data_IF_743996066725
#
_entry.id   IF_743996066725
#
_cell.length_a   1.000
_cell.length_b   1.000
_cell.length_c   1.000
_cell.angle_alpha   90.00
_cell.angle_beta   90.00
_cell.angle_gamma   90.00
#
_symmetry.space_group_name_H-M   'P 1'
#
loop_
_entity.id
_entity.type
_entity.pdbx_description
1 polymer ?
#
# COMPACT_ATOMS: atom_id res chain seq x y z
N UNK A 1 -66.68 37.11 -8.46
CA UNK A 1 -65.84 37.42 -7.13
C UNK A 1 -64.58 36.64 -6.81
N UNK A 2 -64.14 35.77 -7.53
CA UNK A 2 -62.65 34.89 -7.69
C UNK A 2 -61.75 35.62 -8.92
N UNK A 3 -61.76 36.47 -9.23
CA UNK A 3 -60.20 36.75 -10.40
C UNK A 3 -59.65 37.34 -9.07
N UNK A 4 -60.02 38.50 -8.31
CA UNK A 4 -58.28 38.86 -7.58
C UNK A 4 -57.90 37.98 -7.05
N UNK A 5 -58.32 36.71 -5.91
CA UNK A 5 -57.89 35.74 -5.03
C UNK A 5 -57.10 34.77 -6.10
N UNK A 6 -57.22 34.53 -7.55
CA UNK A 6 -56.80 33.72 -8.47
C UNK A 6 -55.36 34.20 -8.68
N UNK A 7 -55.49 35.60 -9.40
CA UNK A 7 -54.08 36.57 -9.73
C UNK A 7 -53.13 36.17 -8.43
N UNK A 8 -53.60 36.40 -7.29
CA UNK A 8 -52.97 36.36 -5.90
C UNK A 8 -52.06 35.08 -5.73
N UNK A 9 -52.94 33.72 -6.33
CA UNK A 9 -52.72 32.83 -5.79
C UNK A 9 -51.42 32.25 -7.14
N UNK A 10 -52.35 32.72 -8.75
CA UNK A 10 -50.58 32.67 -9.08
C UNK A 10 -49.81 33.42 -9.37
N UNK A 11 -49.63 34.76 -8.67
CA UNK A 11 -48.30 35.56 -8.36
C UNK A 11 -47.57 35.03 -7.12
N UNK A 12 -48.06 34.36 -6.20
CA UNK A 12 -47.46 33.06 -5.20
C UNK A 12 -46.89 32.10 -5.84
N UNK A 13 -47.41 31.46 -6.43
CA UNK A 13 -46.67 30.22 -7.31
C UNK A 13 -46.00 30.59 -8.45
N UNK A 14 -45.97 31.94 -8.94
CA UNK A 14 -44.86 32.87 -9.46
C UNK A 14 -43.35 32.89 -8.97
N UNK A 15 -43.67 33.12 -7.57
CA UNK A 15 -42.64 33.08 -7.14
C UNK A 15 -42.04 31.97 -6.23
N UNK A 16 -42.71 31.11 -6.00
CA UNK A 16 -42.31 29.82 -5.48
C UNK A 16 -41.30 28.98 -6.80
N UNK A 17 -42.15 28.92 -7.66
CA UNK A 17 -41.33 27.96 -9.07
C UNK A 17 -40.80 28.94 -10.06
N UNK A 18 -40.18 29.80 -9.84
CA UNK A 18 -39.21 30.33 -10.43
C UNK A 18 -37.81 30.05 -10.05
N UNK A 19 -37.79 29.65 -9.05
CA UNK A 19 -36.97 28.91 -8.64
C UNK A 19 -36.23 27.17 -8.48
N UNK A 20 -37.56 26.60 -9.41
CA UNK A 20 -37.10 25.30 -9.73
C UNK A 20 -36.89 24.70 -11.25
N UNK A 21 -35.90 24.21 -11.69
CA UNK A 21 -34.81 24.66 -13.02
C UNK A 21 -35.63 23.26 -13.41
N UNK A 22 -37.07 22.97 -13.66
CA UNK A 22 -37.42 21.73 -14.53
C UNK A 22 -38.59 22.15 -15.84
N UNK A 23 -38.01 22.69 -16.99
CA UNK A 23 -38.46 22.75 -17.94
C UNK A 23 -40.20 21.60 -18.26
N UNK A 24 -39.34 20.50 -18.00
CA UNK A 24 -40.62 19.06 -18.45
C UNK A 24 -41.76 19.06 -17.37
N UNK A 25 -41.33 19.73 -15.92
CA UNK A 25 -42.07 19.52 -15.12
C UNK A 25 -43.56 20.14 -15.29
N UNK A 26 -43.30 21.50 -15.86
CA UNK A 26 -43.67 22.62 -16.12
C UNK A 26 -45.06 22.63 -17.52
N UNK A 27 -44.58 21.47 -18.11
CA UNK A 27 -45.29 21.52 -19.65
C UNK A 27 -46.17 20.15 -19.23
N UNK A 28 -45.89 18.99 -18.57
CA UNK A 28 -46.41 17.79 -17.87
C UNK A 28 -47.60 18.38 -16.98
N UNK A 29 -47.75 19.15 -15.93
CA UNK A 29 -48.56 19.78 -14.68
C UNK A 29 -49.57 20.97 -15.95
N UNK A 30 -49.37 21.46 -16.43
CA UNK A 30 -50.30 22.44 -17.46
C UNK A 30 -50.78 21.71 -18.31
N UNK A 31 -50.78 20.35 -18.63
CA UNK A 31 -51.69 19.30 -19.62
C UNK A 31 -52.36 18.22 -18.72
N UNK A 32 -51.74 18.15 -17.60
CA UNK A 32 -52.87 17.19 -16.71
C UNK A 32 -53.87 18.47 -16.08
N UNK A 33 -53.51 19.73 -15.23
CA UNK A 33 -54.84 20.63 -15.24
C UNK A 33 -55.47 20.78 -16.13
N UNK A 34 -55.48 21.33 -17.20
CA UNK A 34 -56.01 22.04 -17.78
C UNK A 34 -56.67 21.68 -19.23
N UNK A 35 -57.20 20.35 -19.25
CA UNK A 35 -58.11 20.09 -20.37
C UNK A 35 -58.56 21.01 -21.57
N UNK A 36 -57.82 20.30 -22.68
CA UNK A 36 -57.95 21.42 -24.18
C UNK A 36 -58.12 23.55 -23.96
N UNK A 37 -57.50 23.99 -24.99
CA UNK A 37 -57.71 25.02 -24.98
C UNK A 37 -56.94 26.36 -24.39
N UNK A 38 -56.82 25.98 -23.07
CA UNK A 38 -55.87 27.23 -22.24
C UNK A 38 -54.68 26.78 -22.42
N UNK A 39 -53.75 25.70 -22.49
CA UNK A 39 -52.34 25.49 -21.85
C UNK A 39 -51.58 26.46 -23.34
N UNK A 40 -52.18 26.40 -24.11
CA UNK A 40 -51.59 26.75 -25.83
C UNK A 40 -51.30 28.92 -25.45
N UNK A 41 -52.45 28.97 -25.26
CA UNK A 41 -52.61 30.83 -25.02
C UNK A 41 -51.66 31.20 -23.19
N UNK A 42 -51.37 30.51 -22.59
CA UNK A 42 -50.82 30.52 -21.04
C UNK A 42 -49.37 30.43 -21.75
N UNK A 43 -49.08 29.05 -22.36
CA UNK A 43 -47.73 28.76 -22.94
C UNK A 43 -46.94 30.15 -24.12
N UNK A 44 -47.90 30.56 -24.50
CA UNK A 44 -47.45 31.52 -25.46
C UNK A 44 -47.27 33.05 -24.94
N UNK A 45 -48.03 33.29 -23.59
CA UNK A 45 -48.48 34.63 -23.00
C UNK A 45 -46.63 34.30 -22.02
N UNK A 46 -46.09 33.17 -21.47
CA UNK A 46 -44.88 32.56 -20.75
C UNK A 46 -43.54 32.87 -21.65
N UNK A 47 -43.77 32.84 -22.70
CA UNK A 47 -42.37 32.37 -23.72
C UNK A 47 -42.59 33.62 -24.56
N UNK A 48 -43.34 34.87 -24.87
CA UNK A 48 -43.64 35.79 -25.64
C UNK A 48 -42.03 36.95 -25.02
N UNK A 49 -41.48 37.22 -26.13
CA UNK A 49 -40.05 37.58 -25.54
C UNK A 49 -39.04 37.38 -24.69
N UNK A 50 -39.41 35.87 -24.24
CA UNK A 50 -38.35 35.16 -23.41
C UNK A 50 -37.16 34.52 -24.83
N UNK A 51 -36.30 34.23 -24.30
CA UNK A 51 -34.99 33.68 -25.11
C UNK A 51 -34.36 32.63 -23.86
N UNK A 52 -34.66 30.98 -24.80
CA UNK A 52 -34.56 30.44 -24.15
C UNK A 52 -33.05 29.94 -24.01
N UNK A 53 -32.45 29.09 -22.67
CA UNK A 53 -31.06 28.45 -22.29
C UNK A 53 -30.93 26.94 -22.25
N UNK A 54 -30.95 26.22 -22.89
CA UNK A 54 -30.74 24.65 -23.07
C UNK A 54 -29.94 24.44 -22.85
N UNK A 55 -29.53 23.27 -22.42
CA UNK A 55 -28.55 22.46 -21.71
C UNK A 55 -28.61 21.00 -21.76
N UNK A 56 -27.63 20.43 -23.02
CA UNK A 56 -27.81 18.94 -23.43
C UNK A 56 -26.82 18.08 -22.72
N UNK A 57 -26.95 17.08 -21.87
CA UNK A 57 -25.55 16.98 -20.58
C UNK A 57 -25.36 15.13 -21.64
N UNK A 58 -24.80 14.63 -21.99
CA UNK A 58 -24.50 13.68 -22.92
C UNK A 58 -23.84 13.01 -21.71
N UNK A 59 -24.57 11.62 -21.42
CA UNK A 59 -24.42 10.80 -20.52
C UNK A 59 -25.61 9.87 -20.00
N UNK A 60 -25.24 8.71 -19.23
CA UNK A 60 -26.08 8.29 -18.66
C UNK A 60 -27.05 9.11 -16.92
N UNK A 61 -28.09 9.49 -17.16
CA UNK A 61 -28.80 9.91 -16.47
C UNK A 61 -29.10 9.29 -14.99
N UNK A 62 -28.40 9.87 -13.47
CA UNK A 62 -29.01 9.31 -12.78
C UNK A 62 -30.28 9.26 -11.92
N UNK A 63 -30.96 8.38 -11.89
CA UNK A 63 -32.27 8.67 -11.48
C UNK A 63 -32.57 8.20 -10.03
N UNK A 64 -31.43 8.54 -9.12
CA UNK A 64 -31.86 9.20 -7.83
C UNK A 64 -31.77 10.65 -7.19
N UNK A 65 -31.39 11.55 -8.32
CA UNK A 65 -30.97 12.91 -7.59
C UNK A 65 -32.80 13.57 -7.94
N UNK A 66 -33.53 13.92 -6.78
CA UNK A 66 -33.85 15.47 -7.08
C UNK A 66 -33.98 16.35 -7.94
N UNK A 67 -32.70 16.82 -8.54
CA UNK A 67 -32.08 17.69 -9.37
C UNK A 67 -31.74 16.58 -10.55
N UNK A 68 -31.72 17.50 -12.01
CA UNK A 68 -30.97 16.03 -12.86
C UNK A 68 -29.68 16.44 -12.67
N UNK A 69 -29.22 15.38 -12.16
CA UNK A 69 -27.78 15.16 -11.61
C UNK A 69 -27.16 13.91 -13.11
N UNK A 70 -26.06 14.39 -13.78
CA UNK A 70 -25.67 13.56 -14.75
C UNK A 70 -24.69 12.62 -13.81
N UNK A 71 -24.24 10.99 -14.62
CA UNK A 71 -23.25 10.49 -13.93
C UNK A 71 -21.80 11.23 -14.21
N UNK A 72 -21.40 11.57 -12.74
CA UNK A 72 -20.04 12.59 -12.95
C UNK A 72 -19.86 14.00 -13.29
N UNK A 73 -21.37 14.82 -12.53
CA UNK A 73 -21.11 15.96 -12.33
C UNK A 73 -22.71 16.56 -12.80
N UNK A 74 -22.45 18.21 -12.44
CA UNK A 74 -23.66 19.13 -12.96
C UNK A 74 -23.49 20.26 -13.82
N UNK A 75 -24.79 20.41 -14.72
CA UNK A 75 -24.88 21.46 -15.43
C UNK A 75 -25.58 22.51 -15.05
N UNK A 76 -25.36 23.48 -14.63
CA UNK A 76 -26.46 25.01 -14.58
C UNK A 76 -26.71 26.14 -15.29
N UNK A 77 -27.70 26.92 -15.35
CA UNK A 77 -28.29 27.73 -15.95
C UNK A 77 -28.71 27.88 -16.92
N UNK A 78 -29.29 26.65 -17.43
CA UNK A 78 -30.57 26.50 -18.33
C UNK A 78 -31.95 27.19 -17.74
N UNK A 79 -32.59 27.67 -18.84
CA UNK A 79 -34.17 28.49 -18.09
C UNK A 79 -34.61 29.50 -19.61
N UNK A 80 -35.62 30.42 -19.58
CA UNK A 80 -35.79 31.20 -19.79
C UNK A 80 -35.65 32.51 -19.26
N UNK A 81 -35.32 33.54 -20.05
CA UNK A 81 -34.61 34.68 -19.63
C UNK A 81 -34.81 35.94 -20.56
N UNK A 82 -35.07 36.99 -19.97
CA UNK A 82 -35.28 38.02 -20.97
C UNK A 82 -34.23 38.04 -22.23
N UNK A 83 -34.59 38.63 -23.46
CA UNK A 83 -33.18 38.39 -23.98
C UNK A 83 -31.91 39.51 -24.08
N UNK A 84 -32.46 40.41 -23.04
CA UNK A 84 -31.05 41.34 -22.61
C UNK A 84 -30.75 40.92 -21.57
N UNK A 85 -31.08 39.82 -20.77
CA UNK A 85 -29.93 38.73 -19.71
C UNK A 85 -29.04 38.67 -19.80
N UNK A 86 -27.92 38.45 -18.91
CA UNK A 86 -27.07 37.69 -18.72
C UNK A 86 -26.40 36.46 -18.07
N UNK A 87 -27.69 35.40 -18.04
CA UNK A 87 -27.40 34.25 -17.08
C UNK A 87 -26.39 33.74 -17.37
N UNK A 88 -25.93 32.86 -15.44
CA UNK A 88 -24.72 31.97 -15.77
C UNK A 88 -24.86 30.83 -16.11
N UNK A 89 -24.19 30.59 -16.98
CA UNK A 89 -24.47 29.06 -17.74
C UNK A 89 -22.71 28.17 -17.47
N UNK A 90 -23.01 27.27 -16.83
CA UNK A 90 -21.86 26.33 -16.96
C UNK A 90 -22.24 25.12 -16.15
N UNK A 91 -20.87 23.95 -15.53
CA UNK A 91 -20.91 23.01 -15.39
C UNK A 91 -19.65 22.90 -14.05
N UNK A 92 -20.05 21.91 -13.18
CA UNK A 92 -19.10 21.39 -12.61
C UNK A 92 -18.70 19.62 -12.45
N UNK A 93 -17.72 19.35 -12.59
CA UNK A 93 -17.77 17.75 -12.52
C UNK A 93 -17.85 17.52 -10.87
N UNK A 94 -18.51 16.50 -10.76
CA UNK A 94 -18.13 15.76 -9.28
C UNK A 94 -16.69 15.18 -9.42
N UNK A 95 -16.29 14.40 -7.94
CA UNK A 95 -15.53 13.81 -7.44
C UNK A 95 -14.80 12.48 -8.28
N UNK A 96 -13.94 12.55 -8.97
CA UNK A 96 -13.80 11.52 -9.65
C UNK A 96 -13.78 11.60 -11.02
N UNK A 97 -14.35 12.66 -11.37
CA UNK A 97 -14.60 13.35 -12.62
C UNK A 97 -14.07 14.62 -13.34
N UNK A 98 -13.93 14.60 -14.86
CA UNK A 98 -13.53 16.06 -15.47
C UNK A 98 -14.52 16.29 -16.40
N UNK A 99 -14.61 17.78 -16.87
CA UNK A 99 -15.66 18.15 -17.83
C UNK A 99 -14.52 17.18 -19.37
N UNK A 100 -15.08 16.85 -20.25
CA UNK A 100 -14.69 16.24 -21.23
C UNK A 100 -14.88 17.14 -22.69
N UNK A 101 -16.01 17.75 -22.32
CA UNK A 101 -16.05 19.06 -23.10
C UNK A 101 -17.48 19.99 -22.73
N UNK A 102 -17.48 21.38 -22.81
CA UNK A 102 -18.47 21.92 -22.32
C UNK A 102 -18.73 23.19 -24.05
N UNK A 103 -19.62 23.63 -24.45
CA UNK A 103 -19.43 24.21 -25.47
C UNK A 103 -21.19 24.45 -26.11
N UNK A 104 -21.44 26.35 -26.11
CA UNK A 104 -22.68 26.25 -26.65
C UNK A 104 -22.68 27.99 -27.44
N UNK A 105 -23.96 28.55 -27.30
CA UNK A 105 -23.80 29.68 -28.49
C UNK A 105 -25.55 29.71 -28.80
N UNK A 106 -25.90 30.42 -29.38
CA UNK A 106 -26.95 30.99 -29.86
C UNK A 106 -26.56 30.10 -31.68
N UNK A 107 -27.77 29.57 -32.45
CA UNK A 107 -27.59 28.84 -33.72
C UNK A 107 -27.15 29.34 -34.99
N UNK A 108 -26.61 30.62 -34.95
CA UNK A 108 -25.40 31.14 -36.11
C UNK A 108 -24.38 31.03 -35.45
N UNK A 109 -24.12 30.88 -33.64
CA UNK A 109 -22.72 30.68 -33.61
C UNK A 109 -22.87 29.32 -32.38
N UNK A 110 -22.67 28.54 -32.17
CA UNK A 110 -23.10 26.84 -31.56
C UNK A 110 -21.92 26.88 -30.55
N UNK A 111 -20.98 27.48 -31.08
CA UNK A 111 -19.83 27.42 -30.42
C UNK A 111 -18.86 28.49 -29.48
N UNK A 112 -19.97 29.40 -29.75
CA UNK A 112 -19.60 30.93 -29.12
C UNK A 112 -18.87 30.86 -27.70
N UNK A 113 -19.48 30.12 -27.14
CA UNK A 113 -18.82 29.56 -25.55
C UNK A 113 -18.30 28.02 -25.98
N UNK A 114 -16.96 28.24 -25.67
CA UNK A 114 -15.97 26.56 -25.73
C UNK A 114 -15.31 26.53 -24.83
N UNK A 115 -15.35 25.80 -24.01
CA UNK A 115 -14.32 25.48 -22.78
C UNK A 115 -13.05 24.82 -22.98
N UNK A 116 -12.24 25.36 -23.53
CA UNK A 116 -10.84 23.89 -23.83
C UNK A 116 -9.79 23.58 -22.72
N UNK A 117 -10.19 24.01 -21.29
CA UNK A 117 -9.62 23.33 -20.39
C UNK A 117 -9.95 21.59 -19.74
N UNK A 118 -9.12 21.58 -18.60
CA UNK A 118 -9.41 19.81 -17.96
C UNK A 118 -9.76 19.74 -16.69
N UNK A 119 -10.20 21.07 -16.46
CA UNK A 119 -10.88 21.19 -14.79
C UNK A 119 -11.93 20.42 -14.59
N UNK A 120 -12.32 21.22 -13.39
CA UNK A 120 -13.87 20.57 -12.50
C UNK A 120 -14.36 21.68 -12.85
N UNK A 121 -14.63 22.80 -13.18
CA UNK A 121 -15.44 23.78 -13.83
C UNK A 121 -15.65 24.52 -14.24
N UNK A 122 -16.32 24.72 -15.15
CA UNK A 122 -16.35 26.03 -15.47
C UNK A 122 -17.45 26.93 -15.90
N UNK A 123 -17.71 28.22 -16.53
CA UNK A 123 -19.07 29.60 -15.89
C UNK A 123 -18.88 30.41 -17.20
N UNK A 124 -19.60 30.47 -17.64
CA UNK A 124 -19.79 32.04 -18.64
C UNK A 124 -21.23 32.56 -18.44
N UNK A 125 -20.88 34.40 -18.37
CA UNK A 125 -21.90 35.21 -18.78
C UNK A 125 -22.36 35.27 -19.67
N UNK A 126 -23.52 34.63 -19.98
CA UNK A 126 -24.20 34.27 -21.51
C UNK A 126 -24.83 35.64 -21.76
N UNK A 127 -24.47 35.75 -23.10
CA UNK A 127 -25.42 37.54 -23.75
C UNK A 127 -26.20 36.90 -24.61
N UNK A 128 -27.74 36.91 -24.33
CA UNK A 128 -28.17 36.08 -24.64
C UNK A 128 -28.51 36.97 -26.02
N UNK A 129 -29.15 38.58 -26.23
CA UNK A 129 -29.33 38.86 -27.51
C UNK A 129 -30.30 38.74 -27.74
N UNK A 130 -31.51 38.45 -27.15
CA UNK A 130 -33.28 38.07 -27.85
C UNK A 130 -33.06 36.45 -28.67
N UNK A 131 -31.65 35.78 -28.90
CA UNK A 131 -31.81 34.58 -29.57
C UNK A 131 -31.14 33.21 -28.52
N UNK A 132 -32.33 32.15 -28.77
CA UNK A 132 -31.92 31.16 -28.21
C UNK A 132 -30.16 30.65 -27.91
N UNK A 133 -30.15 29.80 -26.94
CA UNK A 133 -28.63 29.27 -26.81
C UNK A 133 -28.93 27.86 -26.47
N UNK A 134 -28.26 26.97 -27.32
CA UNK A 134 -27.77 25.30 -27.17
C UNK A 134 -26.58 25.53 -26.30
N UNK A 135 -26.47 24.80 -25.46
CA UNK A 135 -25.20 24.08 -24.69
C UNK A 135 -25.03 21.92 -25.10
N UNK A 136 -23.92 21.96 -24.89
CA UNK A 136 -23.55 20.53 -24.90
C UNK A 136 -22.50 20.32 -23.51
N UNK A 137 -22.69 19.30 -22.80
CA UNK A 137 -22.22 19.31 -21.68
C UNK A 137 -21.48 17.43 -21.73
N UNK A 138 -20.41 17.37 -21.41
CA UNK A 138 -19.97 15.64 -21.22
C UNK A 138 -19.21 15.61 -20.18
N UNK A 139 -19.27 14.68 -18.82
CA UNK A 139 -18.60 14.51 -17.98
C UNK A 139 -17.48 13.60 -18.33
N UNK A 140 -16.19 12.64 -17.83
CA UNK A 140 -15.71 11.65 -18.23
C UNK A 140 -14.74 11.56 -16.43
N UNK A 141 -14.64 10.17 -16.65
CA UNK A 141 -13.57 9.83 -15.59
C UNK A 141 -12.37 10.42 -15.28
N UNK A 142 -11.95 10.83 -13.99
CA UNK A 142 -10.60 10.86 -13.73
C UNK A 142 -9.91 10.18 -13.49
N UNK A 143 -9.00 9.55 -14.83
CA UNK A 143 -7.98 8.12 -14.78
C UNK A 143 -6.28 8.36 -14.49
N UNK A 144 -6.57 7.83 -13.26
CA UNK A 144 -5.11 7.93 -13.35
C UNK A 144 -4.09 6.31 -12.73
N UNK A 145 -3.13 6.28 -13.06
CA UNK A 145 -1.68 4.85 -12.86
C UNK A 145 -1.30 4.84 -11.67
N UNK A 146 -1.77 3.53 -10.97
CA UNK A 146 -0.93 3.42 -10.03
C UNK A 146 0.01 2.57 -10.16
N UNK A 147 1.47 2.51 -9.80
CA UNK A 147 2.32 1.11 -10.10
C UNK A 147 2.59 0.75 -8.86
N UNK A 148 2.83 -0.26 -8.68
CA UNK A 148 3.68 -1.05 -7.63
C UNK A 148 4.73 -1.68 -7.65
N UNK A 149 5.51 -1.78 -6.78
CA UNK A 149 6.96 -2.60 -6.95
C UNK A 149 7.41 -3.08 -5.46
N UNK A 150 8.50 -4.15 -5.22
CA UNK A 150 8.77 -4.60 -3.78
C UNK A 150 10.27 -4.04 -3.90
N UNK A 151 10.11 -4.03 -3.10
CA UNK A 151 11.68 -3.59 -2.12
C UNK A 151 12.14 -4.35 -0.65
N UNK A 152 13.27 -5.44 -0.74
CA UNK A 152 13.89 -5.70 -2.22
C UNK A 152 12.46 -6.80 -3.06
N UNK A 153 13.14 -6.40 -4.43
CA UNK A 153 12.26 -7.32 -5.26
C UNK A 153 12.49 -8.69 -4.89
N UNK A 154 13.31 -9.36 -4.29
CA UNK A 154 13.42 -10.57 -3.87
C UNK A 154 12.68 -10.94 -2.40
N UNK A 155 12.28 -9.66 -1.83
CA UNK A 155 11.91 -9.95 -0.50
C UNK A 155 9.90 -10.57 -0.51
N UNK A 156 9.32 -10.10 -1.99
CA UNK A 156 8.18 -10.35 -2.17
C UNK A 156 6.98 -10.14 -3.23
N UNK A 157 5.96 -10.19 -3.33
CA UNK A 157 4.96 -9.66 -4.64
C UNK A 157 3.89 -9.02 -4.27
N UNK A 158 4.29 -8.10 -5.03
CA UNK A 158 2.42 -6.52 -4.70
C UNK A 158 1.56 -7.34 -6.06
N UNK A 159 0.15 -7.04 -5.90
CA UNK A 159 -0.88 -6.74 -6.68
C UNK A 159 -1.83 -6.04 -5.96
N UNK A 160 -2.02 -5.22 -7.56
CA UNK A 160 -3.45 -4.41 -7.36
C UNK A 160 -2.73 -3.08 -8.28
N UNK A 161 -1.88 -3.07 -8.94
CA UNK A 161 -1.37 -2.02 -9.50
C UNK A 161 -2.46 -1.88 -11.32
N UNK A 162 -2.50 -1.08 -11.73
CA UNK A 162 -3.17 -0.57 -13.01
C UNK A 162 -3.73 0.93 -13.34
N UNK A 163 -4.88 0.78 -13.71
CA UNK A 163 -5.25 2.51 -14.01
C UNK A 163 -6.62 2.51 -13.30
N UNK A 164 -6.93 3.30 -12.50
CA UNK A 164 -8.15 3.63 -12.10
C UNK A 164 -9.45 4.83 -11.67
N UNK A 165 -10.00 5.09 -11.58
CA UNK A 165 -10.50 6.69 -11.35
C UNK A 165 -9.99 7.19 -10.12
N UNK A 166 -10.00 8.19 -9.95
CA UNK A 166 -9.12 9.09 -8.76
C UNK A 166 -9.82 9.19 -7.51
N UNK A 167 -9.89 9.35 -6.82
CA UNK A 167 -10.69 8.62 -5.19
C UNK A 167 -11.59 7.45 -4.88
N UNK A 168 -11.58 6.46 -6.07
CA UNK A 168 -11.95 5.48 -5.34
C UNK A 168 -10.84 4.62 -4.74
N UNK A 169 -11.22 3.90 -3.74
CA UNK A 169 -10.51 3.00 -3.09
C UNK A 169 -10.03 1.78 -4.00
N UNK A 170 -8.97 1.36 -4.31
CA UNK A 170 -8.23 0.37 -4.92
C UNK A 170 -7.77 -0.69 -3.86
N UNK A 171 -7.75 -1.75 -3.97
CA UNK A 171 -7.42 -2.47 -3.29
C UNK A 171 -5.89 -2.99 -3.82
N UNK A 172 -5.04 -3.12 -2.48
CA UNK A 172 -3.45 -3.69 -3.16
C UNK A 172 -3.30 -4.64 -1.84
N UNK A 173 -2.54 -5.68 -2.74
CA UNK A 173 -1.82 -6.60 -0.96
C UNK A 173 -0.27 -6.46 -1.74
N UNK A 174 0.56 -6.61 -0.42
CA UNK A 174 1.81 -7.56 -0.82
C UNK A 174 1.84 -9.03 0.21
N UNK A 175 2.59 -9.41 -0.60
CA UNK A 175 3.13 -11.13 -0.09
C UNK A 175 4.71 -10.94 0.38
N UNK A 176 4.42 -11.19 1.46
CA UNK A 176 6.39 -11.67 2.03
C UNK A 176 6.21 -12.81 1.38
N UNK A 177 7.99 -12.82 0.72
CA UNK A 177 8.24 -14.13 0.36
C UNK A 177 9.00 -15.01 1.57
N UNK A 178 9.01 -16.56 1.37
CA UNK A 178 9.67 -17.08 3.16
C UNK A 178 11.26 -16.22 3.26
N UNK A 179 11.58 -16.19 4.28
CA UNK A 179 12.74 -15.68 5.16
C UNK A 179 12.11 -14.24 4.87
N UNK A 180 10.98 -13.32 4.78
CA UNK A 180 10.79 -12.19 4.57
C UNK A 180 9.93 -11.58 4.99
N UNK A 181 9.36 -10.81 6.24
CA UNK A 181 8.30 -10.08 6.77
C UNK A 181 8.06 -8.79 5.78
N UNK A 182 6.55 -8.71 5.67
CA UNK A 182 6.13 -6.86 5.66
C UNK A 182 6.77 -6.27 6.41
N UNK A 183 7.13 -4.97 6.35
CA UNK A 183 7.33 -3.75 7.04
C UNK A 183 7.06 -2.67 6.63
N UNK A 184 6.24 -2.17 5.36
CA UNK A 184 5.07 -1.06 5.39
C UNK A 184 5.03 -1.10 3.76
N UNK A 185 4.15 0.05 3.15
CA UNK A 185 3.95 0.65 1.83
C UNK A 185 4.41 1.79 1.96
N UNK A 186 5.20 2.40 1.12
CA UNK A 186 5.54 3.70 0.79
C UNK A 186 5.28 4.16 -0.26
N UNK A 187 5.08 5.69 -0.13
CA UNK A 187 4.63 6.38 -1.67
C UNK A 187 5.79 7.15 -2.33
N UNK A 188 6.21 6.19 -3.84
CA UNK A 188 8.21 6.47 -3.77
C UNK A 188 7.45 8.31 -5.06
N UNK A 189 6.40 8.02 -5.68
CA UNK A 189 5.89 8.76 -6.79
C UNK A 189 4.47 9.20 -6.58
N UNK A 190 3.88 10.78 -6.59
CA UNK A 190 2.70 11.00 -6.65
C UNK A 190 2.40 11.27 -5.45
N UNK A 191 1.32 11.44 -5.42
CA UNK A 191 0.20 11.96 -4.47
C UNK A 191 -0.87 10.74 -3.75
N UNK A 192 -0.62 9.68 -4.12
CA UNK A 192 -1.77 8.92 -3.69
C UNK A 192 -1.97 8.67 -2.15
N UNK A 193 -3.14 8.51 -1.49
CA UNK A 193 -3.34 8.06 -0.19
C UNK A 193 -3.36 6.99 -0.11
N UNK A 194 -2.63 6.17 1.07
CA UNK A 194 -2.83 4.57 1.78
C UNK A 194 -3.35 4.55 2.97
N UNK A 195 -4.44 4.08 2.67
CA UNK A 195 -5.06 4.12 4.05
C UNK A 195 -4.71 3.35 5.63
N UNK A 196 -3.60 2.17 5.16
CA UNK A 196 -3.18 2.02 6.43
C UNK A 196 -1.62 1.09 5.50
N UNK A 197 -0.61 2.45 5.71
CA UNK A 197 0.49 1.74 5.52
C UNK A 197 1.28 0.69 6.15
N UNK A 198 1.35 0.64 7.53
CA UNK A 198 1.65 -0.84 8.20
C UNK A 198 0.60 -2.19 7.97
N UNK A 199 -0.39 -2.61 7.27
CA UNK A 199 -0.83 -3.42 6.57
C UNK A 199 -0.71 -4.06 4.92
N UNK A 200 -0.19 -5.21 5.21
CA UNK A 200 0.13 -5.66 4.01
C UNK A 200 -0.85 -6.01 3.22
N UNK A 201 -2.41 -6.00 3.12
CA UNK A 201 -3.67 -5.74 2.60
C UNK A 201 -4.37 -4.16 3.30
N UNK A 202 -4.43 -4.00 2.29
CA UNK A 202 -4.67 -2.20 2.31
C UNK A 202 -5.68 -1.45 1.36
N UNK A 203 -6.31 -0.10 1.38
CA UNK A 203 -6.68 0.71 0.26
C UNK A 203 -5.81 1.73 -0.25
N UNK A 204 -5.58 1.54 -1.42
CA UNK A 204 -5.02 3.06 -1.47
C UNK A 204 -6.02 4.15 -2.92
N UNK A 205 -5.98 5.41 -2.13
CA UNK A 205 -6.73 6.35 -3.14
C UNK A 205 -5.83 7.21 -3.72
N UNK A 206 -5.86 7.02 -5.39
CA UNK A 206 -5.15 8.35 -6.53
C UNK A 206 -6.00 9.41 -5.97
N UNK A 207 -5.51 10.69 -6.21
CA UNK A 207 -5.05 12.12 -6.46
C UNK A 207 -5.40 12.56 -7.74
N UNK A 208 -4.31 13.60 -7.46
CA UNK A 208 -4.01 14.15 -8.51
C UNK A 208 -2.87 14.40 -9.58
N UNK A 209 -2.38 12.87 -9.33
CA UNK A 209 -1.11 12.59 -10.51
C UNK A 209 -0.63 10.61 -10.23
N UNK A 210 -0.65 10.31 -11.62
CA UNK A 210 0.14 8.77 -11.46
C UNK A 210 0.43 8.47 -10.43
N UNK A 211 0.88 7.46 -9.26
CA UNK A 211 1.55 7.07 -8.09
C UNK A 211 2.40 6.12 -8.44
N UNK A 212 3.41 6.05 -7.93
CA UNK A 212 4.04 4.42 -7.57
C UNK A 212 4.50 4.45 -6.08
N UNK A 213 4.00 3.06 -5.85
CA UNK A 213 4.51 2.83 -4.09
C UNK A 213 4.69 1.48 -4.34
N UNK A 214 5.60 1.97 -3.23
CA UNK A 214 6.68 0.16 -2.94
C UNK A 214 6.40 -0.25 -1.67
N UNK A 215 5.79 -1.63 -1.67
CA UNK A 215 6.10 -2.73 -0.77
C UNK A 215 7.47 -2.89 0.30
N UNK A 216 7.98 -2.52 1.15
CA UNK A 216 8.96 -2.60 2.08
C UNK A 216 8.99 -3.77 2.64
N UNK A 217 9.84 -4.94 2.44
CA UNK A 217 10.42 -6.24 3.29
C UNK A 217 11.50 -6.24 4.30
N UNK A 218 11.71 -6.99 4.91
CA UNK A 218 13.02 -7.08 6.02
C UNK A 218 13.07 -8.53 5.82
N UNK A 219 14.11 -8.57 5.53
CA UNK A 219 14.34 -10.38 6.10
C UNK A 219 14.15 -10.76 7.43
N UNK A 220 13.64 -11.83 7.77
CA UNK A 220 13.14 -12.41 8.63
C UNK A 220 14.36 -12.91 8.97
N UNK A 221 15.46 -12.72 10.51
CA UNK A 221 16.78 -13.36 11.01
C UNK A 221 15.39 -14.19 12.27
N UNK A 222 15.85 -15.25 12.21
CA UNK A 222 15.79 -16.26 13.22
C UNK A 222 17.02 -16.88 13.92
N UNK A 223 17.02 -16.31 15.02
CA UNK A 223 17.81 -16.15 16.07
C UNK A 223 17.67 -18.23 16.90
N UNK A 224 19.01 -18.50 16.64
CA UNK A 224 19.55 -19.78 17.22
C UNK A 224 20.54 -19.34 18.05
N UNK A 225 20.38 -19.43 19.34
CA UNK A 225 21.20 -19.45 20.90
C UNK A 225 22.06 -20.87 20.88
N UNK A 226 23.18 -20.59 21.38
CA UNK A 226 24.36 -21.64 21.20
C UNK A 226 24.95 -21.67 22.55
N UNK A 227 24.81 -22.77 23.31
CA UNK A 227 25.81 -22.56 24.27
C UNK A 227 26.45 -23.48 24.80
N UNK A 228 27.35 -23.29 25.46
CA UNK A 228 28.81 -24.40 26.04
C UNK A 228 28.62 -24.64 27.64
N UNK A 229 28.83 -25.58 27.91
CA UNK A 229 29.00 -25.95 29.23
C UNK A 229 29.99 -26.57 29.67
N UNK A 230 31.29 -26.71 30.42
CA UNK A 230 32.27 -27.46 30.40
C UNK A 230 31.90 -27.92 31.98
N UNK A 231 32.38 -29.11 32.05
CA UNK A 231 31.74 -29.67 33.97
C UNK A 231 33.37 -30.99 33.92
N UNK A 232 34.42 -29.89 35.31
CA UNK A 232 35.57 -31.16 35.44
C UNK A 232 34.97 -32.15 36.57
N UNK A 233 35.30 -33.43 36.90
CA UNK A 233 34.21 -34.23 37.97
C UNK A 233 35.86 -35.22 37.61
N UNK A 234 36.74 -35.33 38.84
CA UNK A 234 37.60 -36.33 39.27
C UNK A 234 38.45 -36.24 37.74
N UNK A 235 39.00 -34.79 37.64
CA UNK A 235 39.91 -35.34 36.26
C UNK A 235 39.51 -35.56 34.98
N UNK A 236 38.12 -36.00 34.77
CA UNK A 236 37.44 -36.28 33.69
C UNK A 236 36.79 -34.58 33.15
N UNK A 237 37.08 -34.01 32.16
CA UNK A 237 36.60 -32.76 31.46
C UNK A 237 35.23 -33.41 30.68
N UNK A 238 33.98 -32.70 31.41
CA UNK A 238 32.88 -33.18 29.97
C UNK A 238 32.20 -31.90 29.69
N UNK A 239 32.35 -31.82 28.36
CA UNK A 239 31.78 -31.04 27.48
C UNK A 239 30.23 -31.34 26.90
N UNK A 240 28.92 -30.30 27.00
CA UNK A 240 28.21 -30.08 26.32
C UNK A 240 28.16 -28.80 25.70
N UNK A 241 27.07 -28.98 24.24
CA UNK A 241 26.60 -28.07 23.69
C UNK A 241 25.24 -28.01 23.67
N UNK A 242 24.22 -26.86 23.98
CA UNK A 242 23.04 -26.70 23.78
C UNK A 242 22.81 -25.54 22.63
N UNK A 243 21.34 -25.80 22.00
CA UNK A 243 21.31 -24.91 20.92
C UNK A 243 19.96 -25.02 21.07
N UNK A 244 19.29 -23.60 20.85
CA UNK A 244 17.76 -23.58 20.54
C UNK A 244 16.62 -24.50 20.13
N UNK A 245 15.71 -24.84 21.02
CA UNK A 245 14.85 -25.99 21.05
C UNK A 245 14.65 -26.33 18.98
N UNK A 246 14.16 -27.80 18.50
CA UNK A 246 14.18 -28.08 17.52
C UNK A 246 15.28 -27.85 16.44
N UNK A 247 16.76 -27.64 16.79
CA UNK A 247 17.45 -27.31 16.08
C UNK A 247 18.80 -28.59 16.83
N UNK A 248 19.66 -28.83 15.80
CA UNK A 248 21.38 -29.69 16.41
C UNK A 248 22.34 -28.75 15.98
N UNK A 249 23.18 -29.05 17.23
CA UNK A 249 24.71 -29.17 16.85
C UNK A 249 25.73 -29.60 17.09
N UNK A 250 26.91 -29.28 15.91
CA UNK A 250 27.73 -30.27 16.26
C UNK A 250 28.70 -29.60 16.78
N UNK A 251 29.59 -29.73 17.90
CA UNK A 251 31.00 -28.85 18.20
C UNK A 251 31.93 -29.71 18.37
N UNK A 252 33.10 -29.44 17.21
CA UNK A 252 34.44 -29.87 16.92
C UNK A 252 35.87 -29.29 17.79
N UNK A 253 36.43 -29.97 18.40
CA UNK A 253 37.32 -29.14 19.06
C UNK A 253 38.42 -29.92 18.50
N UNK A 254 40.04 -29.05 17.88
CA UNK A 254 41.23 -29.96 17.64
C UNK A 254 42.24 -29.38 18.47
N UNK A 255 42.88 -30.29 19.18
CA UNK A 255 44.00 -30.04 19.60
C UNK A 255 45.35 -30.73 19.76
N UNK A 256 46.37 -30.33 20.73
CA UNK A 256 46.88 -32.00 21.04
C UNK A 256 47.35 -32.15 22.39
N UNK A 257 48.04 -33.42 22.43
CA UNK A 257 48.21 -33.81 23.74
C UNK A 257 49.79 -33.75 23.85
N UNK A 258 50.27 -33.28 24.61
CA UNK A 258 51.69 -33.57 25.17
C UNK A 258 51.96 -34.18 26.33
N UNK A 259 52.63 -35.36 25.63
CA UNK A 259 52.85 -36.31 26.97
C UNK A 259 54.39 -36.33 27.24
N UNK A 260 54.57 -36.15 28.79
CA UNK A 260 55.43 -36.02 28.64
C UNK A 260 56.29 -37.09 29.87
N UNK A 261 57.70 -37.73 30.18
CA UNK A 261 58.03 -39.07 30.32
C UNK A 261 59.62 -38.85 31.27
N UNK A 262 59.95 -39.31 32.43
CA UNK A 262 60.73 -39.03 33.16
C UNK A 262 60.70 -40.45 33.61
N UNK A 263 62.31 -40.87 33.43
CA UNK A 263 62.66 -42.66 34.00
C UNK A 263 63.68 -42.49 35.03
N UNK A 264 63.87 -43.63 35.80
CA UNK A 264 64.06 -44.02 36.73
C UNK A 264 66.36 -42.82 36.67
N UNK A 265 66.49 -43.12 35.76
CA UNK A 265 67.79 -42.56 35.80
C UNK A 265 67.88 -41.25 35.05
N UNK A 266 66.77 -40.34 35.02
CA UNK A 266 66.64 -38.77 34.53
C UNK A 266 66.61 -38.22 33.23
N UNK A 267 66.39 -39.07 32.79
CA UNK A 267 66.39 -39.53 31.32
C UNK A 267 64.79 -38.56 30.33
N UNK A 268 64.67 -37.83 30.22
CA UNK A 268 63.04 -36.64 29.77
C UNK A 268 62.88 -37.09 27.79
N UNK A 269 61.61 -37.65 27.93
CA UNK A 269 61.23 -37.26 26.63
C UNK A 269 59.91 -36.78 26.57
N UNK A 270 59.52 -35.96 25.63
CA UNK A 270 58.57 -35.26 25.30
C UNK A 270 58.27 -35.55 23.85
N UNK A 271 56.81 -35.51 23.69
CA UNK A 271 56.11 -35.56 22.33
C UNK A 271 54.32 -34.80 22.31
N UNK A 272 54.29 -34.68 21.24
CA UNK A 272 52.92 -34.04 21.03
C UNK A 272 51.87 -35.25 20.03
N UNK A 273 50.90 -35.34 19.71
CA UNK A 273 50.06 -36.03 19.13
C UNK A 273 48.90 -34.85 18.90
N UNK A 274 48.42 -34.97 17.75
CA UNK A 274 47.48 -33.84 17.18
C UNK A 274 45.94 -34.82 18.00
N UNK A 275 44.54 -34.55 18.30
CA UNK A 275 43.69 -35.20 18.52
C UNK A 275 42.55 -33.93 18.41
N UNK A 276 41.64 -35.21 18.10
CA UNK A 276 40.02 -34.43 17.73
C UNK A 276 39.24 -35.17 18.82
N UNK A 277 38.12 -34.52 18.85
CA UNK A 277 36.71 -34.45 20.00
C UNK A 277 35.58 -33.75 19.09
N UNK A 278 34.46 -34.67 19.22
CA UNK A 278 33.44 -33.77 18.82
C UNK A 278 32.24 -34.05 19.99
N UNK A 279 31.70 -33.43 20.31
CA UNK A 279 30.55 -33.13 21.25
C UNK A 279 28.84 -32.38 20.60
N UNK A 280 27.74 -33.89 20.30
CA UNK A 280 26.45 -33.02 19.87
C UNK A 280 25.58 -33.24 20.94
N UNK A 281 24.97 -31.62 20.31
CA UNK A 281 23.89 -31.64 21.55
C UNK A 281 22.56 -32.58 21.50
N UNK A 282 22.73 -32.51 22.98
CA UNK A 282 22.01 -33.61 23.70
C UNK A 282 23.06 -35.06 23.77
N UNK A 283 24.37 -34.92 23.15
CA UNK A 283 24.88 -36.41 23.59
C UNK A 283 26.39 -35.26 24.56
N UNK A 284 26.24 -35.23 25.50
CA UNK A 284 27.62 -34.70 26.31
C UNK A 284 28.68 -35.75 25.95
N UNK A 285 30.33 -35.40 25.45
CA UNK A 285 31.15 -36.36 25.15
C UNK A 285 32.04 -35.53 26.50
N UNK A 286 32.95 -36.67 27.08
CA UNK A 286 33.80 -36.40 28.20
C UNK A 286 35.00 -37.03 27.78
N UNK A 287 36.32 -36.55 28.37
CA UNK A 287 37.52 -36.98 27.85
C UNK A 287 38.45 -36.57 29.34
N UNK A 288 39.77 -37.25 28.88
CA UNK A 288 40.72 -37.42 30.42
C UNK A 288 41.39 -36.12 29.99
N UNK A 289 41.16 -34.97 30.16
CA UNK A 289 42.21 -33.75 30.09
C UNK A 289 43.59 -33.84 30.87
N UNK A 290 43.42 -34.45 31.58
CA UNK A 290 45.35 -34.76 32.21
C UNK A 290 44.93 -36.16 33.04
N UNK A 291 46.75 -36.58 32.98
CA UNK A 291 46.77 -37.76 34.13
C UNK A 291 48.23 -37.42 34.52
N UNK A 292 48.87 -38.33 35.55
CA UNK A 292 49.98 -38.24 36.15
C UNK A 292 50.02 -39.61 36.76
N UNK A 293 50.99 -40.59 36.05
CA UNK A 293 51.09 -42.26 36.43
C UNK A 293 52.19 -41.94 37.14
N UNK A 294 52.90 -42.38 38.36
CA UNK A 294 54.08 -42.98 38.69
C UNK A 294 53.89 -44.07 39.45
N UNK A 295 55.04 -45.27 38.79
CA UNK A 295 55.14 -46.67 39.01
C UNK A 295 55.73 -46.69 39.80
N UNK A 296 57.16 -46.16 39.87
CA UNK A 296 58.52 -46.37 41.10
C UNK A 296 59.42 -46.36 40.26
N UNK A 297 59.10 -46.63 38.99
CA UNK A 297 60.69 -46.17 37.69
C UNK A 297 60.36 -45.18 36.57
N UNK A 298 58.66 -45.02 36.52
CA UNK A 298 58.55 -43.96 35.63
C UNK A 298 57.26 -42.62 36.03
N UNK A 299 57.85 -41.48 35.53
CA UNK A 299 56.74 -40.76 35.92
C UNK A 299 56.25 -40.72 34.21
N UNK A 300 55.23 -40.57 34.51
CA UNK A 300 54.50 -39.93 33.43
C UNK A 300 53.15 -38.97 33.24
N UNK A 301 52.78 -38.09 32.61
CA UNK A 301 52.31 -36.77 32.55
C UNK A 301 51.12 -36.68 31.28
N UNK A 302 50.34 -36.60 31.43
CA UNK A 302 49.57 -36.20 30.00
C UNK A 302 48.79 -34.61 30.32
N UNK A 303 49.20 -33.89 29.06
CA UNK A 303 48.44 -32.73 28.94
C UNK A 303 47.89 -32.43 27.81
N UNK A 304 46.66 -31.49 27.87
CA UNK A 304 45.74 -31.50 26.59
C UNK A 304 45.95 -30.15 26.72
N UNK A 305 45.73 -29.88 25.15
CA UNK A 305 45.84 -28.64 24.83
C UNK A 305 44.78 -27.94 23.43
N UNK A 306 43.68 -27.49 23.77
CA UNK A 306 42.88 -27.14 22.98
C UNK A 306 43.49 -25.74 22.23
N UNK A 307 43.59 -25.91 20.23
CA UNK A 307 43.92 -24.83 19.38
C UNK A 307 43.11 -24.58 19.21
N UNK A 308 42.11 -24.81 18.13
CA UNK A 308 41.14 -24.47 17.53
C UNK A 308 39.47 -24.97 17.40
N UNK A 309 38.35 -24.91 16.98
CA UNK A 309 37.36 -25.20 17.17
C UNK A 309 36.28 -25.39 15.26
N UNK A 310 35.15 -25.98 15.50
CA UNK A 310 34.84 -26.04 14.42
C UNK A 310 33.23 -26.12 14.71
N UNK A 311 32.04 -25.29 14.80
CA UNK A 311 30.70 -25.32 14.86
C UNK A 311 29.93 -25.51 14.13
N UNK A 312 29.00 -26.82 13.68
CA UNK A 312 28.30 -26.97 12.69
C UNK A 312 26.40 -26.94 13.13
N UNK A 313 25.58 -26.30 12.87
CA UNK A 313 24.20 -26.17 13.56
C UNK A 313 23.73 -26.74 12.20
N UNK A 314 22.62 -27.96 12.29
CA UNK A 314 21.80 -28.51 11.16
C UNK A 314 22.25 -28.46 9.94
N UNK A 315 23.91 -28.94 10.12
CA UNK A 315 24.58 -29.43 8.77
C UNK A 315 25.42 -28.07 8.01
N UNK A 316 24.78 -27.01 8.75
CA UNK A 316 25.69 -25.46 8.42
C UNK A 316 26.78 -25.42 9.05
N UNK A 317 27.95 -25.53 8.67
CA UNK A 317 29.16 -24.87 9.12
C UNK A 317 29.14 -23.32 9.47
N UNK A 318 28.90 -22.91 10.77
CA UNK A 318 28.58 -21.59 11.28
C UNK A 318 30.23 -20.97 11.52
N UNK A 319 31.10 -21.98 12.00
CA UNK A 319 32.48 -21.47 12.26
C UNK A 319 33.18 -22.58 11.59
N UNK A 320 34.50 -22.30 11.54
CA UNK A 320 35.51 -23.48 10.75
C UNK A 320 36.50 -23.02 11.24
N UNK A 321 37.34 -23.92 12.16
CA UNK A 321 38.74 -23.56 12.74
C UNK A 321 39.22 -22.59 13.50
N UNK A 322 37.87 -21.75 14.47
CA UNK A 322 38.18 -21.01 14.66
C UNK A 322 39.59 -20.89 15.58
N UNK A 323 39.81 -19.94 16.45
CA UNK A 323 40.95 -19.81 17.40
C UNK A 323 39.77 -20.36 18.62
N UNK A 324 40.38 -21.07 19.42
CA UNK A 324 39.93 -21.41 20.73
C UNK A 324 39.25 -20.38 21.74
N UNK A 325 39.96 -19.24 21.52
CA UNK A 325 40.03 -18.26 22.63
C UNK A 325 38.42 -17.16 22.08
N UNK A 326 38.16 -18.12 21.07
CA UNK A 326 36.56 -17.45 19.99
C UNK A 326 35.42 -18.23 21.07
N UNK A 327 35.80 -19.33 21.20
CA UNK A 327 34.16 -19.89 22.00
C UNK A 327 33.29 -18.83 22.92
N UNK A 328 32.27 -18.69 22.56
CA UNK A 328 31.24 -17.87 23.30
C UNK A 328 31.54 -16.50 22.87
N UNK A 329 32.12 -16.06 21.67
CA UNK A 329 31.87 -14.91 21.57
C UNK A 329 31.88 -14.60 19.85
N UNK A 330 31.25 -15.82 19.18
CA UNK A 330 30.54 -15.68 17.65
C UNK A 330 29.64 -14.85 17.36
N UNK A 331 29.16 -13.84 16.78
CA UNK A 331 27.98 -13.82 16.15
C UNK A 331 27.81 -13.68 15.31
N UNK A 332 26.81 -14.79 14.39
CA UNK A 332 27.39 -14.96 12.84
C UNK A 332 25.72 -15.14 12.35
N UNK A 333 25.52 -14.04 11.09
CA UNK A 333 24.63 -14.11 10.14
C UNK A 333 24.99 -15.15 8.95
N UNK A 334 23.65 -15.78 8.85
CA UNK A 334 24.34 -16.91 7.97
C UNK A 334 22.48 -17.33 6.98
N UNK A 335 22.57 -16.52 5.96
CA UNK A 335 20.98 -16.76 5.52
C UNK A 335 20.19 -15.81 6.05
N UNK A 336 19.17 -17.02 6.90
CA UNK A 336 18.09 -15.85 7.49
C UNK A 336 18.23 -16.19 8.81
N UNK A 337 19.66 -17.18 9.18
CA UNK A 337 19.78 -17.41 10.73
C UNK A 337 20.83 -16.23 11.07
N UNK A 338 20.63 -16.02 12.62
CA UNK A 338 21.53 -15.33 13.28
C UNK A 338 22.00 -16.13 14.69
N UNK A 339 23.19 -16.64 14.61
CA UNK A 339 23.57 -17.72 15.59
C UNK A 339 24.51 -17.02 16.71
N UNK A 340 23.93 -16.96 18.14
CA UNK A 340 24.59 -16.09 18.92
C UNK A 340 24.87 -16.68 19.94
N UNK A 341 26.03 -16.79 20.19
CA UNK A 341 26.87 -17.87 21.49
C UNK A 341 27.12 -17.25 22.53
#
# INVERSE_FOLDING_TARGET
MLLPTYICILKTIKIQFMKTNHLHYIVLLATIFLGCSCSEEIEKELTTGKTAVTIEVDGEEDADSRTVSFTGGTAYGEGLYDGKERPTVGAEASDGYEIDYFYGGPSDEPQKYNYTGSGSSVSYQVFLNGKDHKFKCKFKEKKRTLTLTANPTSGGTVTGGGTYKVKTNIPITAVAKSGYTFSGWTVTKGDAKIMNASSASTTVQLQSSNSTLQANFKQSVTIINVSFKDEVLMGQLTRSVSVTSGHSATYTVYGVEITEREDDRGNYDSWEENYTFAVTSGSPASRLDSYDRYNGEVSESMTSKEKSFTLVVDGVTVCSNEPISNVGKVDKVIGNYRYIF
#
